data_IF_511195639295
#
_entry.id   IF_511195639295
#
_cell.length_a   1.000
_cell.length_b   1.000
_cell.length_c   1.000
_cell.angle_alpha   90.00
_cell.angle_beta   90.00
_cell.angle_gamma   90.00
#
_symmetry.space_group_name_H-M   'P 1'
#
loop_
_entity.id
_entity.type
_entity.pdbx_description
1 polymer ?
#
# COMPACT_ATOMS: atom_id res chain seq x y z
N UNK A 1 -57.77 4.87 -16.74
CA UNK A 1 -56.91 4.13 -16.84
C UNK A 1 -55.49 3.98 -17.17
N UNK A 2 -54.66 4.17 -16.31
CA UNK A 2 -53.04 3.89 -16.66
C UNK A 2 -52.42 2.81 -16.42
N UNK A 3 -51.98 2.64 -17.81
CA UNK A 3 -51.24 0.90 -17.78
C UNK A 3 -49.97 1.37 -17.72
N UNK A 4 -49.45 0.72 -16.34
CA UNK A 4 -48.04 1.01 -15.62
C UNK A 4 -47.24 -0.07 -16.14
N UNK A 5 -45.98 0.78 -16.70
CA UNK A 5 -45.33 -0.28 -17.82
C UNK A 5 -43.79 -0.93 -16.88
N UNK A 6 -43.81 -2.38 -16.80
CA UNK A 6 -43.24 -2.23 -15.57
C UNK A 6 -41.27 -2.16 -15.75
N UNK A 7 -41.23 -1.78 -17.32
CA UNK A 7 -39.64 -1.54 -17.49
C UNK A 7 -38.86 -0.31 -17.17
N UNK A 8 -39.42 0.34 -16.33
CA UNK A 8 -38.47 1.63 -15.50
C UNK A 8 -38.02 1.23 -14.21
N UNK A 9 -38.05 -0.19 -13.61
CA UNK A 9 -37.71 -0.66 -12.51
C UNK A 9 -36.50 -1.83 -12.63
N UNK A 10 -36.19 -1.75 -13.74
CA UNK A 10 -35.17 -2.44 -14.26
C UNK A 10 -33.32 -1.76 -14.43
N UNK A 11 -34.01 0.13 -14.39
CA UNK A 11 -32.64 0.69 -14.26
C UNK A 11 -32.16 1.01 -13.21
N UNK A 12 -32.25 0.57 -11.76
CA UNK A 12 -31.66 0.81 -10.68
C UNK A 12 -30.95 0.03 -10.08
N UNK A 13 -30.40 -1.30 -10.79
CA UNK A 13 -29.95 -2.27 -10.16
C UNK A 13 -28.43 -1.00 -10.52
N UNK A 14 -27.68 -0.78 -9.39
CA UNK A 14 -26.50 -0.17 -9.47
C UNK A 14 -25.76 -1.21 -8.27
N UNK A 15 -25.07 -2.13 -9.23
CA UNK A 15 -24.36 -2.89 -9.01
C UNK A 15 -22.91 -2.10 -8.23
N UNK A 16 -23.18 -1.92 -6.75
CA UNK A 16 -22.45 -1.76 -5.77
C UNK A 16 -21.03 -2.44 -6.03
N UNK A 17 -20.14 -2.19 -6.84
CA UNK A 17 -18.70 -2.62 -7.18
C UNK A 17 -18.43 -2.90 -5.48
N UNK A 18 -18.20 -3.53 -4.80
CA UNK A 18 -17.68 -3.20 -3.25
C UNK A 18 -16.07 -3.37 -3.77
N UNK A 19 -15.71 -2.34 -3.57
CA UNK A 19 -14.08 -2.39 -3.77
C UNK A 19 -13.36 -3.60 -2.49
N UNK A 20 -13.09 -4.73 -2.55
CA UNK A 20 -12.90 -5.60 -1.89
C UNK A 20 -11.46 -5.51 -1.90
N UNK A 21 -10.56 -4.79 -1.15
CA UNK A 21 -8.78 -4.67 -0.93
C UNK A 21 -8.97 -5.85 -0.65
N UNK A 22 -7.78 -6.20 -1.78
CA UNK A 22 -6.94 -7.63 -1.55
C UNK A 22 -5.82 -7.15 -0.44
N UNK A 23 -5.55 -8.53 0.33
CA UNK A 23 -4.09 -8.48 1.05
C UNK A 23 -3.09 -9.65 -0.09
N UNK A 24 -2.51 -8.47 0.37
CA UNK A 24 -0.53 -8.57 -0.37
C UNK A 24 0.76 -8.46 0.65
N UNK A 25 0.49 -10.10 0.76
CA UNK A 25 1.81 -10.71 2.04
C UNK A 25 3.36 -10.26 1.43
N UNK A 26 4.46 -9.64 2.26
CA UNK A 26 5.39 -9.79 1.69
C UNK A 26 6.40 -10.24 2.59
N UNK A 27 7.35 -10.86 3.02
CA UNK A 27 8.25 -12.05 3.40
C UNK A 27 9.24 -12.41 3.18
N UNK A 28 10.62 -11.76 4.03
CA UNK A 28 12.02 -12.35 3.25
C UNK A 28 12.03 -13.57 3.55
N UNK A 29 11.24 -14.20 4.08
CA UNK A 29 11.46 -15.90 4.24
C UNK A 29 10.41 -17.24 3.13
N UNK A 30 10.22 -15.89 2.15
CA UNK A 30 9.29 -16.52 0.94
C UNK A 30 7.65 -16.67 1.02
N UNK A 31 7.27 -16.46 2.29
CA UNK A 31 5.54 -16.61 2.29
C UNK A 31 4.92 -15.44 1.41
N UNK A 32 5.35 -15.25 0.16
CA UNK A 32 4.48 -13.91 -0.66
C UNK A 32 6.04 -13.08 -1.17
N UNK A 33 5.50 -11.96 -1.25
CA UNK A 33 6.69 -10.83 -2.36
C UNK A 33 8.12 -11.11 -1.33
N UNK A 34 9.09 -10.69 -2.32
CA UNK A 34 10.44 -10.51 -1.05
C UNK A 34 10.88 -9.15 -1.08
N UNK A 35 10.27 -7.96 -2.03
CA UNK A 35 10.13 -6.96 -1.90
C UNK A 35 9.38 -6.07 -1.86
N UNK A 36 8.88 -4.66 -0.82
CA UNK A 36 7.81 -4.09 -0.51
C UNK A 36 7.36 -3.63 -1.89
N UNK A 37 8.60 -2.89 -2.77
CA UNK A 37 8.10 -2.77 -4.16
C UNK A 37 7.62 -3.42 -5.04
N UNK A 38 7.50 -4.27 -5.13
CA UNK A 38 6.96 -5.45 -5.83
C UNK A 38 5.70 -5.58 -5.56
N UNK A 39 5.37 -5.89 -4.11
CA UNK A 39 4.47 -5.53 -3.32
C UNK A 39 3.26 -4.62 -3.78
N UNK A 40 3.96 -3.14 -4.14
CA UNK A 40 3.21 -2.47 -4.05
C UNK A 40 2.82 -2.31 -5.60
N UNK A 41 3.71 -2.98 -6.76
CA UNK A 41 3.88 -2.45 -7.87
C UNK A 41 2.46 -3.34 -8.19
N UNK A 42 2.72 -4.90 -7.48
CA UNK A 42 1.26 -5.51 -8.21
C UNK A 42 0.02 -5.30 -7.46
N UNK A 43 -0.30 -4.64 -5.83
CA UNK A 43 -1.47 -4.14 -5.36
C UNK A 43 -2.06 -3.08 -6.57
N UNK A 44 -3.31 -3.60 -6.51
CA UNK A 44 -3.99 -2.74 -6.62
C UNK A 44 -4.74 -1.51 -5.41
N UNK A 45 -5.59 -0.60 -6.57
CA UNK A 45 -5.64 0.57 -5.65
C UNK A 45 -6.75 0.26 -4.42
N UNK A 46 -6.76 0.75 -3.09
CA UNK A 46 -7.27 0.09 -2.11
C UNK A 46 -6.92 -1.05 -1.01
N UNK A 47 -5.71 -1.64 -1.48
CA UNK A 47 -5.08 -2.72 -1.29
C UNK A 47 -3.82 -3.00 -0.01
N UNK A 48 -4.43 -4.31 0.94
CA UNK A 48 -3.69 -3.90 2.14
C UNK A 48 -2.47 -4.98 2.09
N UNK A 49 -1.20 -4.07 2.36
CA UNK A 49 -0.01 -4.90 1.76
C UNK A 49 0.25 -4.81 3.02
N UNK A 50 0.53 -6.38 4.24
CA UNK A 50 1.09 -6.98 5.27
C UNK A 50 2.87 -6.93 4.95
N UNK A 51 3.24 -6.13 5.67
CA UNK A 51 4.74 -6.89 5.46
C UNK A 51 5.28 -7.01 6.93
N UNK A 52 5.83 -8.57 7.31
CA UNK A 52 6.39 -9.13 8.17
C UNK A 52 7.80 -8.54 8.60
N UNK A 53 7.99 -8.57 9.78
CA UNK A 53 9.59 -8.70 10.13
C UNK A 53 10.58 -9.15 9.26
N UNK A 54 11.77 -8.13 8.91
CA UNK A 54 12.71 -8.02 8.41
C UNK A 54 13.67 -6.90 7.69
N UNK A 55 14.01 -6.89 7.53
CA UNK A 55 14.52 -5.68 6.36
C UNK A 55 14.55 -5.32 5.25
N UNK A 56 14.15 -4.47 4.68
CA UNK A 56 13.90 -4.01 3.03
C UNK A 56 14.81 -3.25 2.96
N UNK A 57 15.75 -3.61 2.21
CA UNK A 57 16.82 -2.53 1.69
C UNK A 57 15.84 -1.81 0.18
N UNK A 58 16.43 -0.34 0.28
CA UNK A 58 15.77 0.43 -1.00
C UNK A 58 14.97 1.03 -0.41
N UNK A 59 14.76 1.89 -1.69
CA UNK A 59 13.66 3.27 -1.33
C UNK A 59 11.81 2.79 -1.85
N UNK A 60 11.32 3.14 -1.50
CA UNK A 60 9.68 3.02 -1.50
C UNK A 60 9.18 4.13 -2.30
N UNK A 61 8.65 3.83 -3.58
CA UNK A 61 7.57 4.98 -3.90
C UNK A 61 6.64 4.50 -4.33
N UNK A 62 6.05 5.32 -3.49
CA UNK A 62 3.83 4.53 -3.04
C UNK A 62 3.03 5.41 -3.96
N UNK A 63 2.89 5.29 -5.69
CA UNK A 63 2.36 5.54 -6.48
C UNK A 63 0.69 5.16 -6.20
N UNK A 64 0.31 4.28 -5.61
CA UNK A 64 -1.31 4.08 -5.27
C UNK A 64 -1.72 4.31 -4.11
N UNK A 65 -2.71 4.31 -3.75
CA UNK A 65 -3.55 4.49 -2.68
C UNK A 65 -3.71 2.88 -1.91
N UNK A 66 -2.62 2.70 -1.17
CA UNK A 66 -2.69 1.34 -0.42
C UNK A 66 -2.34 1.40 0.69
N UNK A 67 -2.71 0.69 1.48
CA UNK A 67 -2.28 0.33 3.11
C UNK A 67 -1.08 -0.11 3.33
N UNK A 68 0.25 0.63 3.55
CA UNK A 68 1.12 -0.45 3.75
C UNK A 68 1.40 -0.78 5.35
N UNK A 69 1.12 -2.19 5.66
CA UNK A 69 0.78 -2.23 7.21
C UNK A 69 2.43 -3.23 7.58
N UNK A 70 2.78 -2.93 8.11
CA UNK A 70 4.04 -3.73 9.25
C UNK A 70 3.55 -4.32 10.32
N UNK A 71 3.52 -5.40 10.03
CA UNK A 71 3.43 -6.38 11.62
C UNK A 71 4.56 -7.22 11.89
N UNK A 72 5.08 -6.97 13.54
CA UNK A 72 6.25 -8.53 14.42
C UNK A 72 5.41 -9.32 14.30
N UNK A 73 6.14 -10.22 13.10
CA UNK A 73 6.32 -11.73 12.72
C UNK A 73 6.96 -12.67 13.86
N UNK A 74 7.74 -11.74 15.04
CA UNK A 74 8.75 -12.35 15.80
C UNK A 74 9.93 -11.78 15.89
N UNK A 75 10.58 -11.09 14.56
CA UNK A 75 11.77 -10.23 15.15
C UNK A 75 11.65 -8.93 14.74
N UNK A 76 10.34 -7.91 15.33
CA UNK A 76 10.92 -6.98 15.72
C UNK A 76 9.72 -5.94 14.46
N UNK A 77 9.76 -4.80 14.54
CA UNK A 77 8.97 -4.39 13.07
C UNK A 77 9.43 -4.66 11.73
N UNK A 78 9.24 -4.33 11.10
CA UNK A 78 9.63 -4.27 9.74
C UNK A 78 10.82 -3.26 9.20
N UNK A 79 11.98 -3.55 8.86
CA UNK A 79 12.44 -2.33 8.57
C UNK A 79 12.88 -1.63 7.03
N UNK A 80 12.49 -0.54 6.91
CA UNK A 80 12.67 -0.21 5.82
C UNK A 80 14.31 0.60 5.39
N UNK A 81 15.19 0.26 4.77
CA UNK A 81 16.30 0.57 4.97
C UNK A 81 16.79 1.37 3.47
N UNK A 82 16.51 2.94 3.54
CA UNK A 82 16.86 3.62 2.70
C UNK A 82 18.14 4.21 1.94
N UNK A 83 18.92 2.56 2.24
CA UNK A 83 20.01 2.46 1.90
C UNK A 83 21.31 3.91 1.44
N UNK A 84 20.60 5.05 1.93
CA UNK A 84 21.87 5.93 1.59
C UNK A 84 21.49 7.22 0.12
N UNK A 85 20.19 6.43 -0.18
CA UNK A 85 20.03 7.27 -1.59
C UNK A 85 18.36 7.51 -1.64
N UNK A 86 18.47 8.85 -1.61
CA UNK A 86 17.04 9.14 -1.11
C UNK A 86 16.04 9.58 -0.27
N UNK A 87 14.97 9.71 -0.68
CA UNK A 87 13.92 9.88 1.02
C UNK A 87 13.51 8.12 0.93
N UNK A 88 13.91 7.62 1.84
CA UNK A 88 13.65 5.86 2.72
C UNK A 88 12.26 5.68 2.04
N UNK A 89 11.21 6.71 2.12
CA UNK A 89 9.87 6.62 1.42
C UNK A 89 9.11 7.30 0.80
N UNK A 90 8.61 7.63 -0.42
CA UNK A 90 8.04 8.63 -0.83
C UNK A 90 6.19 8.20 -1.31
N UNK A 91 5.46 9.08 -0.77
CA UNK A 91 4.11 8.92 -0.76
C UNK A 91 3.97 10.03 -2.16
N UNK A 92 3.01 9.15 -3.13
CA UNK A 92 2.96 9.99 -4.39
C UNK A 92 1.21 10.04 -4.05
N UNK A 93 0.58 8.95 -3.68
CA UNK A 93 -0.84 9.12 -3.73
C UNK A 93 -1.86 9.15 -2.21
N UNK A 94 -2.79 9.86 -2.64
CA UNK A 94 -3.98 10.40 -1.90
C UNK A 94 -4.22 8.94 -0.95
N UNK A 95 -4.57 8.60 0.23
CA UNK A 95 -5.46 8.07 0.69
C UNK A 95 -4.40 7.12 1.12
N UNK A 96 -2.99 6.84 1.28
CA UNK A 96 -1.93 6.03 1.66
C UNK A 96 -1.84 6.48 3.03
N UNK A 97 -2.41 4.91 3.88
CA UNK A 97 -1.70 4.49 5.24
C UNK A 97 -0.49 3.80 4.97
N UNK A 98 0.40 4.45 6.33
CA UNK A 98 1.58 3.69 6.37
C UNK A 98 1.87 3.46 7.69
N UNK A 99 2.05 2.48 8.41
CA UNK A 99 1.77 1.95 10.11
C UNK A 99 2.78 0.32 9.93
N UNK A 100 3.36 0.90 11.50
CA UNK A 100 4.07 -0.35 11.94
C UNK A 100 5.98 -1.02 11.18
N UNK A 101 5.67 0.40 10.86
CA UNK A 101 6.92 0.30 9.82
C UNK A 101 8.42 0.75 10.96
N UNK A 102 9.48 0.43 10.88
CA UNK A 102 10.85 1.39 11.44
C UNK A 102 11.69 1.79 9.97
N UNK A 103 11.69 2.99 9.89
CA UNK A 103 12.63 3.30 8.64
C UNK A 103 13.78 4.61 9.27
N UNK A 104 14.78 3.89 7.97
CA UNK A 104 16.25 4.37 8.32
C UNK A 104 17.16 4.46 7.20
N UNK A 105 18.12 5.09 7.55
CA UNK A 105 18.97 5.41 6.38
C UNK A 105 18.28 6.10 5.00
N UNK A 106 17.56 7.28 5.63
CA UNK A 106 17.74 8.27 4.59
C UNK A 106 18.46 9.44 4.33
N UNK A 107 19.16 9.64 3.55
CA UNK A 107 20.92 10.48 3.36
C UNK A 107 20.46 11.43 2.08
N UNK A 108 20.17 13.13 2.75
CA UNK A 108 20.55 13.56 1.44
C UNK A 108 19.67 15.20 2.30
N UNK A 109 20.72 16.61 1.79
CA UNK A 109 20.28 17.75 2.31
C UNK A 109 18.75 17.91 2.22
N UNK A 110 17.93 17.24 1.09
CA UNK A 110 16.36 17.66 1.17
C UNK A 110 15.82 16.74 1.21
N UNK A 111 16.24 15.29 1.82
CA UNK A 111 15.27 14.06 1.92
C UNK A 111 15.64 13.66 3.17
N UNK A 112 14.28 12.87 3.65
CA UNK A 112 13.10 12.31 4.51
C UNK A 112 13.27 11.25 4.86
N UNK A 113 13.24 10.44 6.19
CA UNK A 113 12.52 9.10 6.38
C UNK A 113 11.14 8.95 5.71
N UNK A 114 10.49 10.16 5.63
CA UNK A 114 9.00 10.00 4.80
C UNK A 114 8.95 11.06 4.54
N UNK A 115 8.74 11.36 2.73
CA UNK A 115 8.21 12.68 2.09
C UNK A 115 6.95 12.09 1.57
N UNK A 116 6.27 13.31 1.44
CA UNK A 116 4.37 13.13 0.77
C UNK A 116 4.20 14.03 -0.01
N UNK A 117 3.83 14.13 -1.30
CA UNK A 117 3.32 14.97 -2.47
C UNK A 117 2.37 14.60 -2.78
N UNK A 118 1.43 13.49 -1.76
CA UNK A 118 0.03 13.52 -1.91
C UNK A 118 -0.81 15.13 -2.15
N UNK A 119 -2.20 15.01 -3.09
CA UNK A 119 -2.58 16.35 -3.13
C UNK A 119 -3.53 16.10 -2.12
#
# INVERSE_FOLDING_TARGET
>A
MIRFNPLWIVILLAVSMTVQGATVNVDVQGQGYRSIQEAIDAAGPGDIIVVASGTYPGSLDVDKTVILRGVDSGAGRPVVDGEGNGSAVTIMADGVVLEGFSICNAVGGQESGIRVLSS
#
